data_IF_584593058945
#
_entry.id   IF_584593058945
#
_cell.length_a   1.000
_cell.length_b   1.000
_cell.length_c   1.000
_cell.angle_alpha   90.00
_cell.angle_beta   90.00
_cell.angle_gamma   90.00
#
_symmetry.space_group_name_H-M   'P 1'
#
loop_
_entity.id
_entity.type
_entity.pdbx_description
1 polymer ?
#
# COMPACT_ATOMS: atom_id res chain seq x y z
N UNK A 1 17.61 -11.47 15.91
CA UNK A 1 16.67 -10.85 15.64
C UNK A 1 15.51 -11.95 15.03
N UNK A 2 13.96 -12.32 15.24
CA UNK A 2 13.56 -13.58 14.87
C UNK A 2 12.15 -13.07 15.13
N UNK A 3 10.78 -12.31 13.92
CA UNK A 3 9.77 -12.27 14.48
C UNK A 3 9.11 -13.60 14.20
N UNK A 4 7.70 -13.71 14.92
CA UNK A 4 7.01 -14.88 14.69
C UNK A 4 5.70 -14.56 14.84
N UNK A 5 4.83 -15.17 14.41
CA UNK A 5 3.15 -14.43 14.76
C UNK A 5 2.61 -15.93 15.54
N UNK A 6 1.97 -15.43 16.56
CA UNK A 6 1.26 -16.08 17.52
C UNK A 6 0.47 -16.93 16.79
N UNK A 7 0.08 -18.01 17.28
CA UNK A 7 -1.23 -18.83 16.85
C UNK A 7 -2.05 -19.16 18.16
N UNK A 8 -1.51 -19.30 19.17
CA UNK A 8 -2.29 -19.61 20.42
C UNK A 8 -1.07 -19.25 21.73
N UNK A 9 -1.80 -18.41 22.68
CA UNK A 9 -1.47 -17.93 24.13
C UNK A 9 -2.39 -18.73 25.15
N UNK A 10 -1.55 -19.21 26.23
CA UNK A 10 -2.05 -20.05 27.49
C UNK A 10 -1.51 -19.27 28.03
N UNK A 11 -2.00 -19.07 29.67
CA UNK A 11 -1.34 -18.07 30.35
C UNK A 11 -2.45 -18.51 31.57
N UNK A 12 -3.65 -19.36 31.58
CA UNK A 12 -4.48 -19.64 32.68
C UNK A 12 -4.37 -21.04 32.05
N UNK A 13 -4.82 -22.40 33.12
CA UNK A 13 -5.29 -23.55 33.44
C UNK A 13 -6.44 -23.49 32.56
N UNK A 14 -7.47 -24.09 32.64
CA UNK A 14 -8.40 -24.58 32.15
C UNK A 14 -9.64 -23.92 33.52
N UNK A 15 -9.37 -24.42 34.57
CA UNK A 15 -10.21 -23.68 35.92
C UNK A 15 -9.89 -21.97 36.10
N UNK A 16 -8.94 -21.46 34.83
CA UNK A 16 -8.90 -20.04 35.69
C UNK A 16 -7.90 -19.48 36.17
N UNK A 17 -7.11 -20.28 36.73
CA UNK A 17 -6.10 -20.17 37.46
C UNK A 17 -4.54 -19.86 36.49
N UNK A 18 -3.77 -19.11 37.54
CA UNK A 18 -2.75 -19.10 36.50
C UNK A 18 -1.86 -20.10 35.86
N UNK A 19 -1.11 -20.10 34.98
CA UNK A 19 -0.09 -21.24 34.89
C UNK A 19 1.11 -20.99 35.24
N UNK A 20 1.66 -21.87 36.05
CA UNK A 20 2.88 -21.87 36.80
C UNK A 20 3.97 -23.22 36.43
N UNK A 21 5.22 -22.86 36.42
CA UNK A 21 6.13 -24.11 36.20
C UNK A 21 5.65 -24.91 37.52
N UNK A 22 5.99 -26.00 37.06
CA UNK A 22 6.06 -26.67 38.16
C UNK A 22 7.07 -27.26 39.40
N UNK A 23 8.43 -26.44 38.67
CA UNK A 23 9.89 -26.82 39.71
C UNK A 23 10.00 -25.65 40.38
N UNK A 24 9.57 -23.86 39.55
CA UNK A 24 10.08 -23.23 40.46
C UNK A 24 8.67 -22.39 40.90
N UNK A 25 7.89 -22.94 40.40
CA UNK A 25 6.07 -22.01 41.15
C UNK A 25 6.06 -20.55 40.27
N UNK A 26 6.53 -20.38 39.73
CA UNK A 26 6.76 -18.72 38.75
C UNK A 26 5.64 -18.73 37.62
N UNK A 27 4.36 -17.90 37.25
CA UNK A 27 3.59 -18.25 36.24
C UNK A 27 4.62 -17.67 35.45
N UNK A 28 3.92 -18.35 34.07
CA UNK A 28 4.31 -18.91 32.76
C UNK A 28 3.11 -19.02 32.11
N UNK A 29 3.84 -18.23 30.52
CA UNK A 29 2.85 -18.03 29.50
C UNK A 29 3.70 -19.08 28.33
N UNK A 30 2.59 -20.08 28.10
CA UNK A 30 3.60 -21.00 26.97
C UNK A 30 2.45 -19.89 25.33
N UNK A 31 3.55 -19.82 24.70
CA UNK A 31 3.13 -19.24 23.64
C UNK A 31 3.72 -20.92 21.83
N UNK A 32 2.42 -20.28 20.99
CA UNK A 32 3.00 -21.16 20.21
C UNK A 32 2.78 -20.25 19.35
N UNK A 33 3.94 -20.47 17.53
CA UNK A 33 3.88 -19.74 16.89
C UNK A 33 3.43 -20.47 15.16
N UNK A 34 3.03 -19.98 14.08
CA UNK A 34 2.99 -20.40 12.90
C UNK A 34 4.14 -21.39 12.38
N UNK A 35 4.20 -22.64 12.35
CA UNK A 35 5.40 -23.69 11.25
C UNK A 35 6.38 -22.37 10.71
N UNK A 36 5.70 -22.25 9.64
CA UNK A 36 6.77 -21.02 8.76
C UNK A 36 7.59 -20.22 9.62
N UNK A 37 7.56 -19.89 10.94
CA UNK A 37 7.83 -19.08 11.42
C UNK A 37 8.94 -19.54 12.60
N UNK A 38 9.27 -21.21 12.26
CA UNK A 38 10.24 -21.85 12.79
C UNK A 38 11.78 -21.17 13.23
N UNK A 39 11.82 -21.19 14.75
CA UNK A 39 13.21 -20.06 14.45
C UNK A 39 14.61 -20.80 13.97
N UNK A 40 15.44 -20.34 13.37
CA UNK A 40 16.62 -20.38 12.62
C UNK A 40 17.58 -20.99 13.42
N UNK A 41 17.27 -20.75 14.77
CA UNK A 41 19.04 -21.04 15.41
C UNK A 41 18.23 -21.49 16.88
N UNK A 42 19.18 -21.87 17.43
CA UNK A 42 18.47 -22.36 18.77
C UNK A 42 18.26 -21.59 19.84
N UNK A 43 18.09 -21.47 20.95
CA UNK A 43 17.39 -20.51 22.05
C UNK A 43 18.70 -20.92 22.83
N UNK A 44 19.31 -19.68 22.74
CA UNK A 44 20.08 -19.82 24.20
C UNK A 44 19.60 -19.30 25.45
N UNK A 45 19.11 -19.60 26.63
CA UNK A 45 18.86 -19.66 27.83
C UNK A 45 19.78 -18.59 28.84
N UNK A 46 20.81 -19.40 28.89
CA UNK A 46 21.76 -18.88 29.44
C UNK A 46 23.29 -19.30 29.29
N UNK A 47 24.41 -18.84 29.55
CA UNK A 47 25.81 -18.79 29.05
C UNK A 47 26.78 -18.45 29.92
N UNK A 48 27.67 -19.24 29.91
CA UNK A 48 28.95 -18.98 30.91
C UNK A 48 29.81 -17.76 30.01
N UNK A 49 30.35 -16.59 30.17
CA UNK A 49 30.82 -15.69 29.69
C UNK A 49 32.42 -15.49 30.99
N UNK A 50 33.55 -14.82 30.08
CA UNK A 50 34.39 -14.67 30.64
C UNK A 50 34.35 -13.67 32.05
N UNK A 51 33.11 -13.25 31.96
CA UNK A 51 32.52 -11.98 33.50
C UNK A 51 32.15 -12.99 34.40
N UNK A 52 31.37 -13.63 34.00
CA UNK A 52 30.64 -14.80 35.12
C UNK A 52 29.34 -16.08 34.13
N UNK A 53 28.80 -16.56 34.80
CA UNK A 53 27.49 -16.72 34.06
C UNK A 53 26.19 -15.50 33.89
N UNK A 54 25.75 -15.93 32.85
CA UNK A 54 24.40 -14.67 32.79
C UNK A 54 23.02 -15.44 32.07
N UNK A 55 22.14 -15.18 32.69
CA UNK A 55 20.49 -15.62 32.53
C UNK A 55 20.33 -14.94 31.53
N UNK A 56 18.98 -15.81 31.09
CA UNK A 56 18.09 -14.70 29.78
C UNK A 56 18.78 -13.94 28.69
N UNK A 57 19.47 -14.46 28.37
CA UNK A 57 20.13 -14.20 26.91
C UNK A 57 19.08 -14.02 25.71
N UNK A 58 18.54 -15.39 26.28
CA UNK A 58 16.86 -15.07 24.85
C UNK A 58 15.91 -14.36 25.28
N UNK A 59 15.08 -13.49 25.10
CA UNK A 59 14.43 -13.03 25.48
C UNK A 59 13.16 -12.70 24.57
N UNK A 60 11.59 -12.65 24.28
CA UNK A 60 10.67 -13.45 23.97
C UNK A 60 10.06 -11.62 23.96
N UNK A 61 9.50 -10.71 23.19
CA UNK A 61 9.02 -9.51 23.47
C UNK A 61 7.54 -9.69 22.35
N UNK A 62 6.50 -9.31 23.08
CA UNK A 62 5.07 -9.44 22.41
C UNK A 62 4.71 -7.39 22.11
N UNK A 63 3.78 -7.84 21.33
CA UNK A 63 3.07 -6.54 21.23
C UNK A 63 4.01 -5.74 19.99
N UNK A 64 4.03 -6.96 18.62
CA UNK A 64 5.08 -6.09 18.20
C UNK A 64 4.32 -5.36 17.22
N UNK A 65 4.68 -4.18 16.20
CA UNK A 65 3.27 -3.49 15.93
C UNK A 65 4.24 -2.75 14.24
N UNK A 66 4.02 -2.81 13.61
CA UNK A 66 4.58 -2.72 12.32
C UNK A 66 4.47 -1.21 11.88
N UNK A 67 5.62 -0.61 11.70
CA UNK A 67 5.09 0.84 11.26
C UNK A 67 5.79 1.30 10.63
N UNK A 68 5.70 2.21 9.67
CA UNK A 68 6.25 3.11 8.83
C UNK A 68 6.70 4.94 8.97
N UNK A 69 7.45 5.48 7.98
CA UNK A 69 7.18 7.10 8.14
C UNK A 69 6.75 7.49 7.10
N UNK A 70 5.59 8.02 7.69
CA UNK A 70 4.71 8.89 6.47
C UNK A 70 3.46 9.32 6.81
N UNK A 71 3.05 10.46 6.06
CA UNK A 71 1.90 11.09 6.89
C UNK A 71 0.87 10.66 5.49
N UNK A 72 -0.49 10.66 6.05
CA UNK A 72 -2.13 9.70 5.31
C UNK A 72 -2.48 11.31 4.94
N UNK A 73 -2.77 11.75 3.95
CA UNK A 73 -3.87 12.63 3.16
C UNK A 73 -5.16 12.18 3.24
N UNK A 74 -6.03 12.88 3.95
CA UNK A 74 -7.34 12.13 4.06
C UNK A 74 -8.36 12.42 2.86
N UNK A 75 -8.11 13.68 2.29
CA UNK A 75 -8.60 13.97 1.30
C UNK A 75 -8.05 15.84 0.41
N UNK A 76 -7.82 15.45 -0.74
CA UNK A 76 -7.30 16.40 -1.37
C UNK A 76 -8.30 16.35 -3.01
N UNK A 77 -8.88 17.50 -3.24
CA UNK A 77 -9.82 17.87 -4.44
C UNK A 77 -9.06 17.67 -5.94
N UNK A 78 -9.19 16.84 -6.61
CA UNK A 78 -8.06 16.53 -7.79
C UNK A 78 -9.26 16.94 -8.75
N UNK A 79 -9.99 17.63 -8.42
CA UNK A 79 -10.89 18.89 -9.85
C UNK A 79 -12.41 17.68 -10.54
N UNK A 80 -12.48 18.21 -11.05
CA UNK A 80 -13.73 17.76 -12.24
C UNK A 80 -13.44 17.82 -13.70
N UNK A 81 -13.79 16.61 -14.45
CA UNK A 81 -13.26 16.27 -15.91
C UNK A 81 -14.41 17.02 -16.23
N UNK A 82 -13.33 18.09 -17.01
CA UNK A 82 -14.01 19.01 -18.39
C UNK A 82 -14.92 18.21 -19.57
N UNK A 83 -15.61 19.06 -19.88
CA UNK A 83 -16.65 19.08 -20.62
C UNK A 83 -15.84 18.53 -22.20
N UNK A 84 -16.29 17.46 -22.98
CA UNK A 84 -15.40 17.63 -24.45
C UNK A 84 -15.76 18.74 -25.46
N UNK A 85 -14.80 19.15 -26.30
CA UNK A 85 -14.73 19.99 -27.04
C UNK A 85 -14.76 19.74 -28.81
N UNK A 86 -15.51 20.89 -29.05
CA UNK A 86 -15.46 20.49 -30.62
C UNK A 86 -14.86 20.97 -31.34
N UNK A 87 -13.40 20.36 -31.98
CA UNK A 87 -12.18 20.48 -32.36
C UNK A 87 -12.93 20.83 -34.40
N UNK A 88 -12.22 21.56 -34.82
CA UNK A 88 -12.13 21.72 -36.33
C UNK A 88 -10.73 21.63 -36.70
N UNK A 89 -11.00 20.12 -37.34
CA UNK A 89 -8.63 19.57 -37.95
C UNK A 89 -8.21 20.56 -38.43
N UNK A 90 -7.22 20.75 -38.24
CA UNK A 90 -6.43 21.93 -39.38
C UNK A 90 -6.32 21.14 -40.50
N UNK A 91 -5.89 22.15 -41.68
CA UNK A 91 -6.28 21.50 -42.73
C UNK A 91 -4.41 21.60 -43.05
N UNK A 92 -3.96 20.50 -43.80
CA UNK A 92 -2.60 20.81 -44.65
C UNK A 92 -3.26 21.32 -45.74
N UNK A 93 -2.07 21.96 -46.72
CA UNK A 93 -2.39 22.85 -47.83
C UNK A 93 -3.22 22.30 -49.35
N UNK A 94 -2.97 20.95 -49.22
CA UNK A 94 -2.95 20.56 -50.17
C UNK A 94 -4.64 19.71 -50.04
N UNK A 95 -5.32 19.75 -49.05
CA UNK A 95 -6.30 19.29 -48.24
C UNK A 95 -7.69 20.50 -48.68
N UNK A 96 -7.65 21.71 -49.21
CA UNK A 96 -8.50 22.54 -49.31
C UNK A 96 -10.03 22.34 -49.57
N UNK A 97 -10.28 21.53 -50.31
CA UNK A 97 -11.21 21.02 -50.89
C UNK A 97 -12.09 19.80 -50.74
N UNK A 98 -11.58 19.55 -49.49
CA UNK A 98 -12.39 18.13 -48.46
C UNK A 98 -13.70 18.96 -47.57
N UNK A 99 -14.73 18.46 -47.40
CA UNK A 99 -15.63 18.48 -46.41
C UNK A 99 -14.98 18.02 -45.04
N UNK A 100 -14.31 19.00 -44.11
CA UNK A 100 -14.53 18.75 -42.90
C UNK A 100 -15.47 18.79 -41.77
N UNK A 101 -15.65 17.43 -41.03
CA UNK A 101 -16.78 17.72 -40.30
C UNK A 101 -15.99 17.79 -38.72
N UNK A 102 -17.01 18.52 -38.06
CA UNK A 102 -16.20 18.81 -36.59
C UNK A 102 -16.41 17.37 -35.56
N UNK A 103 -15.04 17.18 -35.11
CA UNK A 103 -14.92 15.94 -34.02
C UNK A 103 -15.16 16.62 -32.74
N UNK A 104 -15.89 15.46 -31.97
CA UNK A 104 -15.77 16.23 -30.46
C UNK A 104 -14.56 14.96 -29.71
N UNK A 105 -13.64 16.03 -29.22
CA UNK A 105 -12.42 15.78 -28.76
C UNK A 105 -12.91 15.57 -27.22
N UNK A 106 -12.99 14.02 -26.50
CA UNK A 106 -12.67 13.75 -25.35
C UNK A 106 -11.33 15.07 -24.35
N UNK A 107 -11.69 15.37 -23.46
CA UNK A 107 -10.77 16.22 -22.59
C UNK A 107 -9.62 15.58 -22.34
N UNK A 108 -8.49 15.77 -21.91
CA UNK A 108 -7.11 15.31 -21.38
C UNK A 108 -6.77 15.65 -19.54
N UNK A 109 -7.71 14.55 -19.14
CA UNK A 109 -8.06 15.52 -18.16
C UNK A 109 -6.66 14.18 -17.06
N UNK A 110 -5.41 15.01 -16.41
CA UNK A 110 -4.39 14.55 -15.81
C UNK A 110 -3.84 15.18 -14.44
N UNK A 111 -5.05 15.07 -13.07
CA UNK A 111 -4.83 15.76 -12.39
C UNK A 111 -3.74 15.47 -11.33
N UNK A 112 -2.81 16.40 -10.92
CA UNK A 112 -1.16 16.20 -10.17
C UNK A 112 -1.90 16.05 -8.52
N UNK A 113 -0.66 15.28 -7.88
CA UNK A 113 -0.84 15.39 -6.27
C UNK A 113 -0.23 16.47 -6.18
N UNK A 114 -0.88 17.36 -5.02
CA UNK A 114 0.01 18.44 -4.41
C UNK A 114 1.18 18.22 -3.34
N UNK A 115 1.17 16.94 -2.79
CA UNK A 115 2.39 16.27 -1.66
C UNK A 115 3.06 15.41 -2.35
N UNK A 116 4.46 15.59 -1.92
CA UNK A 116 5.37 14.48 -2.74
C UNK A 116 6.43 14.27 -1.53
N UNK A 117 7.24 13.46 -1.47
CA UNK A 117 7.18 12.18 -2.05
C UNK A 117 5.72 11.38 -2.48
N UNK A 118 5.18 10.60 -2.94
CA UNK A 118 4.27 9.79 -2.87
C UNK A 118 4.78 8.49 -2.19
N UNK A 119 3.91 7.86 -1.15
CA UNK A 119 4.55 6.54 -0.51
C UNK A 119 4.34 5.46 -1.65
N UNK A 120 5.27 4.22 -2.27
CA UNK A 120 4.89 3.01 -2.61
C UNK A 120 4.80 1.51 -1.51
N UNK A 121 3.75 0.97 -1.15
CA UNK A 121 3.53 0.27 -0.18
C UNK A 121 3.76 -1.12 -1.05
N UNK A 122 3.93 -2.32 -0.56
CA UNK A 122 3.86 -3.95 -1.21
C UNK A 122 2.56 -4.28 -0.80
N UNK A 123 2.03 -5.40 -0.63
CA UNK A 123 0.21 -5.81 -0.83
C UNK A 123 0.11 -5.66 0.85
N UNK A 124 -0.84 -5.31 1.15
CA UNK A 124 -1.45 -5.19 2.45
C UNK A 124 -1.39 -6.49 3.65
N UNK A 125 -0.58 -6.10 4.53
CA UNK A 125 -0.46 -7.14 5.99
C UNK A 125 -2.00 -8.19 5.62
N UNK A 126 -1.23 -9.06 5.39
CA UNK A 126 -2.25 -10.41 5.44
C UNK A 126 -2.13 -11.28 7.02
N UNK A 127 -2.93 -10.89 8.19
CA UNK A 127 -3.43 -11.88 9.09
C UNK A 127 -3.09 -13.03 9.41
N UNK A 128 -4.12 -13.82 8.28
CA UNK A 128 -3.96 -15.12 8.61
C UNK A 128 -2.45 -15.75 7.78
N UNK A 129 -1.22 -15.40 7.59
CA UNK A 129 -0.11 -15.86 7.11
C UNK A 129 0.87 -15.54 8.58
N UNK A 130 1.68 -16.31 8.28
CA UNK A 130 2.96 -16.00 9.14
C UNK A 130 3.71 -14.80 8.81
N UNK A 131 4.40 -14.36 10.11
CA UNK A 131 4.94 -13.26 9.75
C UNK A 131 6.05 -13.32 8.76
N UNK A 132 7.02 -14.36 8.94
CA UNK A 132 8.04 -14.59 7.59
C UNK A 132 7.52 -14.03 6.04
N UNK A 133 5.98 -14.81 5.53
CA UNK A 133 5.22 -14.76 4.61
C UNK A 133 4.53 -13.13 4.19
N UNK A 134 4.09 -12.56 5.89
CA UNK A 134 3.50 -11.32 5.59
C UNK A 134 4.47 -10.60 4.90
N UNK A 135 6.22 -10.67 5.59
CA UNK A 135 7.54 -10.12 4.78
C UNK A 135 7.32 -10.18 4.00
N UNK A 136 7.09 -11.31 2.73
CA UNK A 136 7.87 -11.82 1.39
C UNK A 136 7.01 -11.02 0.49
N UNK A 137 6.90 -10.58 0.18
CA UNK A 137 6.72 -9.76 -1.43
C UNK A 137 7.85 -8.95 -2.43
N UNK A 138 6.98 -9.16 -3.53
CA UNK A 138 7.82 -8.92 -5.06
C UNK A 138 7.53 -7.34 -5.02
N UNK A 139 8.69 -7.00 -6.15
CA UNK A 139 9.00 -5.31 -5.93
C UNK A 139 7.96 -5.05 -7.36
N UNK A 140 7.12 -6.21 -8.11
CA UNK A 140 6.02 -5.75 -9.05
C UNK A 140 4.72 -5.81 -8.00
N UNK A 141 5.00 -6.51 -7.20
CA UNK A 141 3.19 -5.92 -6.14
C UNK A 141 3.41 -4.69 -5.78
N UNK A 142 4.36 -3.94 -5.64
CA UNK A 142 4.55 -2.75 -5.05
C UNK A 142 3.85 -1.43 -5.88
N UNK A 143 2.61 -1.05 -5.10
CA UNK A 143 1.58 -0.06 -5.75
C UNK A 143 1.90 1.44 -5.11
N UNK A 144 1.43 2.07 -5.57
CA UNK A 144 0.97 3.49 -4.67
C UNK A 144 0.27 3.79 -3.84
N UNK A 145 0.51 3.90 -2.87
CA UNK A 145 -0.72 4.17 -1.59
C UNK A 145 -1.34 5.08 -2.12
N UNK A 146 -1.94 5.34 -2.61
CA UNK A 146 -3.31 6.20 -2.86
C UNK A 146 -4.68 5.49 -3.37
N UNK A 147 -5.94 5.96 -2.97
CA UNK A 147 -7.43 5.50 -3.18
C UNK A 147 -8.09 6.77 -4.11
N UNK A 148 -8.09 6.44 -4.81
CA UNK A 148 -8.85 7.06 -5.81
C UNK A 148 -10.22 7.20 -5.73
N UNK A 149 -11.12 8.11 -5.73
CA UNK A 149 -12.69 8.19 -5.79
C UNK A 149 -13.19 9.24 -6.67
N UNK A 150 -14.12 8.56 -7.89
CA UNK A 150 -14.60 9.81 -8.83
C UNK A 150 -16.28 9.57 -8.35
N UNK A 151 -16.47 11.17 -8.14
CA UNK A 151 -18.16 11.01 -8.14
C UNK A 151 -19.08 11.70 -8.68
N UNK A 152 -20.09 11.31 -9.75
CA UNK A 152 -20.96 12.08 -10.85
C UNK A 152 -22.16 12.02 -9.88
N UNK A 153 -23.21 12.95 -10.10
CA UNK A 153 -24.93 12.62 -9.76
C UNK A 153 -24.73 11.72 -8.91
N UNK A 154 -24.49 12.29 -7.59
CA UNK A 154 -24.00 11.18 -6.03
C UNK A 154 -23.57 9.86 -6.35
N UNK A 155 -23.33 9.36 -7.30
CA UNK A 155 -22.80 7.87 -7.72
C UNK A 155 -20.92 7.90 -7.19
N UNK A 156 -20.87 7.00 -6.60
CA UNK A 156 -19.57 7.53 -6.33
C UNK A 156 -18.72 5.90 -6.50
N UNK A 157 -17.49 6.28 -7.37
CA UNK A 157 -16.86 5.34 -7.94
C UNK A 157 -14.85 4.70 -7.32
N UNK A 158 -14.64 3.91 -6.66
CA UNK A 158 -13.45 3.65 -6.60
C UNK A 158 -12.71 3.03 -7.66
N UNK A 159 -11.90 3.54 -7.66
CA UNK A 159 -10.94 3.80 -8.83
C UNK A 159 -9.36 2.80 -8.38
N UNK A 160 -9.03 2.22 -9.47
CA UNK A 160 -7.96 0.87 -8.58
C UNK A 160 -6.35 1.01 -9.56
N UNK A 161 -5.35 1.77 -8.75
CA UNK A 161 -3.96 1.62 -9.51
C UNK A 161 -3.50 0.62 -9.95
N UNK A 162 -3.69 0.81 -10.95
CA UNK A 162 -2.40 -0.55 -11.74
C UNK A 162 -0.89 -0.02 -11.88
N UNK A 163 -0.07 -0.76 -12.30
CA UNK A 163 1.70 -0.05 -12.92
C UNK A 163 1.20 0.16 -14.25
N UNK A 164 0.13 -0.49 -14.91
CA UNK A 164 0.00 0.05 -16.52
C UNK A 164 -1.43 -0.78 -16.76
N UNK A 165 -2.05 0.12 -18.13
CA UNK A 165 -2.95 0.26 -18.48
C UNK A 165 -3.32 -1.10 -19.36
N UNK A 166 -1.93 -1.78 -19.84
CA UNK A 166 -2.02 -2.66 -21.36
C UNK A 166 -3.21 -3.89 -21.13
N UNK A 167 -3.20 -4.63 -20.00
CA UNK A 167 -4.44 -5.73 -19.70
C UNK A 167 -5.54 -4.78 -19.20
N UNK A 168 -5.63 -3.72 -19.16
CA UNK A 168 -7.37 -3.21 -18.52
C UNK A 168 -8.37 -3.22 -19.30
N UNK A 169 -9.17 -3.75 -18.71
CA UNK A 169 -10.46 -3.75 -19.80
C UNK A 169 -10.70 -2.46 -20.24
N UNK A 170 -11.48 -1.86 -21.06
CA UNK A 170 -12.17 -0.75 -21.75
C UNK A 170 -13.03 -0.34 -20.79
N UNK A 171 -13.75 -1.09 -19.97
CA UNK A 171 -14.56 -0.26 -18.93
C UNK A 171 -14.27 -1.01 -17.66
N UNK A 172 -12.71 -0.88 -17.14
CA UNK A 172 -12.53 -1.10 -16.13
C UNK A 172 -12.08 0.20 -15.53
N UNK A 173 -12.06 0.55 -14.14
CA UNK A 173 -12.05 1.87 -13.64
C UNK A 173 -10.73 1.59 -12.69
N UNK A 174 -9.84 1.85 -13.57
CA UNK A 174 -8.47 1.93 -13.36
C UNK A 174 -7.30 3.25 -14.14
N UNK A 175 -6.61 3.32 -12.98
CA UNK A 175 -5.55 4.46 -13.62
C UNK A 175 -4.07 3.85 -13.25
N UNK A 176 -3.30 4.70 -13.56
CA UNK A 176 -1.83 4.76 -13.26
C UNK A 176 -1.18 6.40 -12.73
N UNK A 177 -0.38 6.18 -11.62
CA UNK A 177 0.65 7.30 -11.46
C UNK A 177 1.66 7.24 -11.96
N UNK A 178 1.75 8.24 -12.49
CA UNK A 178 2.57 8.57 -13.49
C UNK A 178 3.67 9.46 -12.29
N UNK A 179 5.05 8.90 -11.45
CA UNK A 179 6.11 9.77 -11.28
C UNK A 179 6.95 10.51 -11.37
N UNK A 180 7.21 12.02 -11.07
CA UNK A 180 7.89 13.00 -11.83
C UNK A 180 9.05 12.69 -10.95
N UNK A 181 10.15 13.69 -11.36
CA UNK A 181 11.46 13.38 -10.87
C UNK A 181 11.77 14.05 -9.10
N UNK A 182 10.65 14.97 -8.90
CA UNK A 182 10.73 15.44 -7.62
C UNK A 182 10.07 14.43 -6.95
N UNK A 183 9.38 13.40 -6.95
CA UNK A 183 8.57 12.01 -6.45
C UNK A 183 7.05 12.71 -6.28
N UNK A 184 6.53 13.52 -7.32
CA UNK A 184 5.40 14.08 -7.04
C UNK A 184 4.66 13.25 -8.34
N UNK A 185 3.17 12.73 -8.07
CA UNK A 185 2.05 11.63 -8.98
C UNK A 185 1.50 12.51 -9.95
N UNK A 186 1.40 12.50 -11.05
CA UNK A 186 0.11 12.80 -11.97
C UNK A 186 -0.59 11.41 -12.24
N UNK A 187 -2.09 11.60 -12.12
CA UNK A 187 -2.51 10.55 -12.31
C UNK A 187 -3.39 10.89 -14.07
N UNK A 188 -2.96 9.48 -14.23
CA UNK A 188 -3.40 8.53 -16.20
C UNK A 188 -4.36 7.59 -16.21
N UNK A 189 -5.61 8.11 -16.74
CA UNK A 189 -6.68 7.21 -17.05
C UNK A 189 -6.16 6.64 -17.66
N UNK A 190 -7.82 5.73 -18.43
CA UNK A 190 -7.77 4.80 -19.75
C UNK A 190 -7.78 6.09 -20.88
N UNK A 191 -8.35 4.84 -21.91
CA UNK A 191 -8.83 5.66 -23.37
C UNK A 191 -9.79 5.34 -23.61
N UNK A 192 -10.26 4.39 -23.11
CA UNK A 192 -11.41 3.19 -23.59
C UNK A 192 -11.13 2.29 -24.11
N UNK A 193 -9.92 2.23 -24.74
CA UNK A 193 -9.73 1.04 -25.16
C UNK A 193 -8.82 0.25 -23.89
N UNK A 194 -7.79 1.17 -23.37
CA UNK A 194 -7.31 0.17 -22.15
C UNK A 194 -7.36 1.12 -20.92
N UNK A 195 -8.28 0.44 -20.43
CA UNK A 195 -9.07 1.09 -19.01
C UNK A 195 -9.96 2.07 -19.46
N UNK A 196 -10.81 2.45 -18.98
CA UNK A 196 -11.93 3.65 -18.55
C UNK A 196 -11.76 5.18 -18.39
N UNK A 197 -12.10 5.84 -19.44
CA UNK A 197 -11.66 7.31 -19.57
C UNK A 197 -12.93 7.40 -18.45
N UNK A 198 -12.76 8.35 -17.24
CA UNK A 198 -13.52 9.08 -16.91
C UNK A 198 -14.58 10.25 -17.22
N UNK A 199 -15.61 9.96 -17.30
CA UNK A 199 -16.69 11.03 -17.57
C UNK A 199 -16.97 12.14 -17.49
N UNK A 200 -16.81 13.02 -18.36
CA UNK A 200 -17.01 14.41 -18.28
C UNK A 200 -18.35 14.83 -16.96
N UNK A 201 -18.15 15.89 -16.16
CA UNK A 201 -18.62 16.12 -14.54
C UNK A 201 -18.13 14.80 -14.05
N UNK A 202 -17.44 14.13 -13.09
CA UNK A 202 -16.97 13.76 -12.25
C UNK A 202 -15.81 14.24 -11.82
N UNK A 203 -16.54 14.27 -10.47
CA UNK A 203 -15.29 14.94 -9.30
C UNK A 203 -14.13 13.93 -8.61
N UNK A 204 -13.21 14.73 -9.18
CA UNK A 204 -12.42 13.42 -8.63
C UNK A 204 -11.64 13.59 -6.84
N UNK A 205 -11.76 12.71 -5.93
CA UNK A 205 -10.55 13.08 -4.54
C UNK A 205 -9.80 11.85 -4.43
N UNK A 206 -8.46 12.77 -3.98
CA UNK A 206 -7.82 11.36 -3.43
C UNK A 206 -7.32 11.08 -2.51
N UNK A 207 -7.19 9.89 -1.49
CA UNK A 207 -6.89 9.99 -0.45
C UNK A 207 -5.56 9.01 -0.54
N UNK A 208 -4.23 9.38 -0.18
CA UNK A 208 -2.79 9.25 -0.20
C UNK A 208 -2.06 9.58 0.76
N UNK A 209 -0.76 8.51 0.87
CA UNK A 209 -0.33 8.47 2.15
C UNK A 209 1.45 9.37 0.89
N UNK A 210 2.42 10.10 1.62
CA UNK A 210 3.19 10.82 1.43
C UNK A 210 4.41 10.41 2.20
N UNK A 211 5.43 10.24 1.85
CA UNK A 211 7.07 9.97 2.92
C UNK A 211 7.85 9.27 2.16
N UNK A 212 8.90 8.83 2.36
CA UNK A 212 10.30 8.03 2.44
C UNK A 212 10.43 7.48 3.37
N UNK A 213 10.36 5.93 3.43
CA UNK A 213 10.54 5.18 5.04
C UNK A 213 11.78 5.01 5.55
N UNK A 214 12.87 5.44 4.31
CA UNK A 214 14.19 5.73 4.75
C UNK A 214 14.58 6.77 5.89
N UNK A 215 13.48 8.09 5.27
CA UNK A 215 13.73 9.25 5.84
C UNK A 215 13.42 9.20 7.84
N UNK A 216 12.58 8.10 8.06
CA UNK A 216 12.00 7.96 9.33
C UNK A 216 12.95 7.33 10.28
N UNK A 217 14.21 6.60 9.49
CA UNK A 217 14.87 6.01 10.18
C UNK A 217 16.01 6.72 10.95
N UNK A 218 16.03 6.46 12.02
CA UNK A 218 16.87 7.09 13.20
C UNK A 218 17.85 6.19 13.34
N UNK A 219 18.82 6.65 13.42
CA UNK A 219 20.33 5.56 14.25
C UNK A 219 19.64 4.96 15.87
N UNK A 220 20.21 4.34 15.73
CA UNK A 220 20.62 3.77 17.15
C UNK A 220 21.61 4.34 17.90
N UNK A 221 21.69 5.59 19.12
CA UNK A 221 22.55 5.79 19.90
C UNK A 221 23.46 5.02 20.93
#
# INVERSE_FOLDING_TARGET
RHVVRLDRIVATTSGGTPLTDPVTAQPVTEITWHDDDALPFPLCLSAATSTGYRDGVSVARGNLLLADHGVTLAEEALGVVPEPFLSMPRSKEEDRCTPRSPRMIPPRFRPGLTKAPLTHAGPAYDHAKSAWAAMQWALRDVQPAITLTGTKESETTTWTARRDLLNSDAAADEYVVEIENDGGGAIRFGDDVHGRRPESGTDFTARYRVGNGRAGNIGAD
#
